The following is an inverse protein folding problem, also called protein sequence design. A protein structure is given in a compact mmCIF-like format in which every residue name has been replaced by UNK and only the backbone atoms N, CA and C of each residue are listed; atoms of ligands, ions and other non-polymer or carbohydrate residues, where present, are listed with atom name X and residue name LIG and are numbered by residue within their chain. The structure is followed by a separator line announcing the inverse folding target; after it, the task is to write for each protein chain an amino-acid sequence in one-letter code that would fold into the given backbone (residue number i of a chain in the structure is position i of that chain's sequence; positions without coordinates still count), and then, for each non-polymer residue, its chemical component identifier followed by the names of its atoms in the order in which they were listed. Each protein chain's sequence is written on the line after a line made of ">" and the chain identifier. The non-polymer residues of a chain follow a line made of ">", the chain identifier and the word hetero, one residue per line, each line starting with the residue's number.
data_IF_744968319272
#
_entry.id   IF_744968319272
#
_cell.length_a   1.000
_cell.length_b   1.000
_cell.length_c   1.000
_cell.angle_alpha   90.00
_cell.angle_beta   90.00
_cell.angle_gamma   90.00
#
_symmetry.space_group_name_H-M   'P 1'
#
loop_
_entity.id
_entity.type
_entity.pdbx_description
1 polymer ?
#
# COMPACT_ATOMS: atom_id res chain seq x y z
N UNK A 1 -12.15 7.11 22.74
CA UNK A 1 -11.23 7.79 21.92
C UNK A 1 -11.53 7.95 20.73
N UNK A 2 -11.87 8.99 20.05
CA UNK A 2 -12.24 8.73 18.05
C UNK A 2 -10.75 9.27 17.61
N UNK A 3 -10.21 8.45 16.64
CA UNK A 3 -8.79 8.18 15.77
C UNK A 3 -8.54 8.60 14.77
N UNK A 4 -10.68 8.87 14.35
CA UNK A 4 -10.46 9.77 12.84
C UNK A 4 -10.01 10.68 12.53
N UNK A 5 -9.59 11.40 10.84
CA UNK A 5 -9.06 12.48 10.50
C UNK A 5 -9.14 12.57 9.21
N UNK A 6 -8.71 13.86 8.55
CA UNK A 6 -9.26 14.15 7.44
C UNK A 6 -8.01 15.18 6.86
N UNK A 7 -7.67 14.26 5.79
CA UNK A 7 -6.51 14.75 4.91
C UNK A 7 -6.79 15.01 3.20
N UNK A 8 -6.57 16.19 3.01
CA UNK A 8 -6.99 16.81 1.70
C UNK A 8 -8.43 16.74 1.28
N UNK A 9 -9.37 17.01 2.66
CA UNK A 9 -10.79 16.95 2.49
C UNK A 9 -11.13 15.49 2.76
N UNK A 10 -10.50 14.54 2.55
CA UNK A 10 -11.43 13.13 2.68
C UNK A 10 -11.24 12.64 4.03
N UNK A 11 -12.07 12.23 4.40
CA UNK A 11 -12.28 11.74 6.34
C UNK A 11 -11.83 10.32 6.27
N UNK A 12 -10.78 9.79 7.11
CA UNK A 12 -10.40 8.89 7.64
C UNK A 12 -10.84 8.15 8.65
N UNK A 13 -11.12 7.03 8.67
CA UNK A 13 -12.17 5.85 9.88
C UNK A 13 -11.06 5.94 11.24
N UNK A 14 -9.77 6.30 10.61
CA UNK A 14 -8.51 6.00 11.51
C UNK A 14 -7.46 6.84 11.36
N UNK A 15 -6.45 6.65 11.89
CA UNK A 15 -5.39 7.77 11.40
C UNK A 15 -4.12 6.91 11.03
N UNK A 16 -4.12 5.08 11.03
CA UNK A 16 -3.44 4.94 10.91
C UNK A 16 -3.62 3.68 9.24
N UNK A 17 -2.45 3.51 8.48
CA UNK A 17 -2.57 2.79 7.30
C UNK A 17 -1.42 2.43 7.31
N UNK A 18 -1.05 1.74 5.79
CA UNK A 18 0.22 1.20 5.41
C UNK A 18 0.93 1.66 5.15
N UNK A 19 2.69 1.75 4.94
CA UNK A 19 3.38 2.65 4.47
C UNK A 19 3.55 2.21 2.97
N UNK A 20 3.55 3.14 2.23
CA UNK A 20 3.95 2.31 0.71
C UNK A 20 4.95 1.39 0.50
N UNK A 21 5.12 0.11 0.02
CA UNK A 21 5.75 -0.51 -0.23
C UNK A 21 6.12 -1.57 0.78
N UNK A 22 5.12 -1.47 1.86
CA UNK A 22 5.33 -2.90 3.00
C UNK A 22 3.78 -3.08 2.69
N UNK A 23 3.50 -4.62 2.42
CA UNK A 23 2.13 -5.43 2.44
C UNK A 23 1.20 -4.71 1.46
N UNK A 24 1.64 -4.13 0.01
CA UNK A 24 0.74 -3.57 -1.07
C UNK A 24 1.15 -3.74 -1.80
N UNK A 25 1.99 -4.86 -2.69
CA UNK A 25 2.20 -5.30 -4.10
C UNK A 25 1.56 -5.63 -4.89
N UNK A 26 0.88 -6.92 -3.68
CA UNK A 26 0.42 -7.66 -4.64
C UNK A 26 -1.13 -7.81 -4.53
N UNK A 27 -1.95 -8.26 -5.08
CA UNK A 27 -3.79 -8.19 -5.33
C UNK A 27 -4.09 -9.02 -3.82
N UNK A 28 -3.24 -9.72 -3.50
CA UNK A 28 -3.80 -10.14 -1.80
C UNK A 28 -3.27 -9.53 -1.02
N UNK A 29 -2.35 -8.78 -0.95
CA UNK A 29 -1.91 -8.16 -0.09
C UNK A 29 -3.32 -6.55 0.30
N UNK A 30 -3.18 -6.20 -1.06
CA UNK A 30 -3.95 -5.02 -1.02
C UNK A 30 -5.69 -5.32 -0.51
N UNK A 31 -6.20 -6.82 -0.85
CA UNK A 31 -7.23 -7.12 0.15
C UNK A 31 -7.29 -7.24 1.15
N UNK A 32 -6.49 -8.02 1.66
CA UNK A 32 -5.84 -8.41 3.30
C UNK A 32 -5.68 -6.72 3.83
N UNK A 33 -5.34 -6.08 3.38
CA UNK A 33 -5.65 -4.56 4.02
C UNK A 33 -7.04 -3.53 4.30
N UNK A 34 -7.35 -3.94 2.89
CA UNK A 34 -8.83 -3.68 2.62
C UNK A 34 -10.00 -4.06 3.58
N UNK A 35 -9.44 -5.73 4.35
CA UNK A 35 -10.50 -6.38 5.37
C UNK A 35 -9.59 -6.00 6.49
N UNK A 36 -8.59 -5.60 6.55
CA UNK A 36 -8.37 -4.94 8.37
C UNK A 36 -8.99 -4.09 8.40
N UNK A 37 -8.49 -3.37 10.00
CA UNK A 37 -8.75 -2.28 10.42
C UNK A 37 -7.99 -0.60 10.09
N UNK A 38 -7.29 -1.27 9.09
CA UNK A 38 -6.46 0.16 8.53
C UNK A 38 -7.68 1.54 8.39
N UNK A 39 -7.42 2.41 8.44
CA UNK A 39 -7.85 3.77 7.75
C UNK A 39 -8.00 3.76 6.08
N UNK A 40 -6.89 3.33 5.73
CA UNK A 40 -6.71 3.39 4.39
C UNK A 40 -5.86 2.19 3.81
N UNK A 41 -5.68 1.92 2.44
CA UNK A 41 -4.97 1.58 1.70
C UNK A 41 -4.02 2.28 1.00
N UNK A 42 -2.45 2.23 0.98
CA UNK A 42 -1.64 2.85 0.54
C UNK A 42 -1.31 1.68 -0.70
N UNK A 43 -1.25 2.23 -1.47
CA UNK A 43 -0.50 1.26 -2.90
C UNK A 43 0.97 1.20 -2.87
N UNK A 44 1.69 0.52 -3.22
CA UNK A 44 2.61 0.61 -3.50
C UNK A 44 3.32 1.27 -5.09
N UNK A 45 4.10 2.38 -4.67
CA UNK A 45 4.78 3.30 -5.82
C UNK A 45 4.94 2.98 -6.90
N UNK A 46 4.02 2.83 -8.01
CA UNK A 46 3.84 2.36 -9.06
C UNK A 46 5.04 3.15 -10.39
N UNK A 47 5.46 2.75 -11.17
CA UNK A 47 6.19 3.01 -12.68
C UNK A 47 4.77 2.43 -13.91
N UNK A 48 5.07 3.13 -14.95
CA UNK A 48 4.93 3.15 -16.07
C UNK A 48 4.09 1.56 -16.67
N UNK A 49 5.57 0.53 -16.38
CA UNK A 49 5.83 -0.32 -17.08
C UNK A 49 5.86 -1.45 -15.24
N UNK A 50 5.41 -2.80 -15.43
CA UNK A 50 5.71 -3.48 -14.39
C UNK A 50 7.20 -3.54 -14.26
N UNK A 51 7.84 -3.69 -12.88
CA UNK A 51 9.48 -3.51 -12.43
C UNK A 51 9.75 -5.32 -11.84
N UNK A 52 10.73 -5.89 -11.87
CA UNK A 52 10.82 -7.02 -10.99
C UNK A 52 11.49 -6.38 -9.47
N UNK A 53 12.44 -5.07 -10.15
CA UNK A 53 13.23 -4.35 -8.97
C UNK A 53 14.61 -4.97 -8.65
N UNK A 54 15.66 -4.80 -7.30
CA UNK A 54 17.27 -4.89 -7.93
C UNK A 54 16.91 -6.68 -7.46
N UNK A 55 18.19 -7.00 -7.50
CA UNK A 55 18.62 -8.54 -7.04
C UNK A 55 18.07 -8.63 -5.66
N UNK A 56 17.88 -9.95 -5.42
CA UNK A 56 18.26 -10.81 -3.71
C UNK A 56 19.75 -10.84 -3.19
N UNK A 57 19.33 -10.92 -2.20
CA UNK A 57 19.17 -9.97 -0.80
C UNK A 57 18.61 -8.46 -0.80
N UNK A 58 17.38 -7.94 -0.85
CA UNK A 58 17.29 -6.78 -0.97
C UNK A 58 16.53 -5.71 -0.02
N UNK A 59 16.06 -6.97 0.77
CA UNK A 59 15.67 -6.31 2.30
C UNK A 59 16.27 -6.78 3.65
N UNK A 60 16.80 -6.29 4.48
CA UNK A 60 17.27 -7.05 5.76
C UNK A 60 16.27 -6.22 6.95
N UNK A 61 16.13 -7.37 7.64
CA UNK A 61 15.51 -7.10 9.35
C UNK A 61 15.78 -7.10 10.10
N UNK A 62 16.30 -6.00 11.55
CA UNK A 62 17.29 -6.16 12.21
C UNK A 62 16.39 -5.78 13.57
N UNK A 63 16.74 -5.79 14.67
CA UNK A 63 15.90 -5.57 16.58
C UNK A 63 15.71 -4.22 15.90
N UNK A 64 16.13 -3.14 15.58
CA UNK A 64 16.00 -1.70 15.38
C UNK A 64 15.27 -1.20 14.05
N UNK A 65 14.86 -1.62 13.48
CA UNK A 65 14.23 -1.83 12.27
C UNK A 65 14.96 -2.56 10.47
N UNK A 66 14.78 -1.82 10.07
CA UNK A 66 15.12 -3.05 8.27
C UNK A 66 15.94 -1.63 7.38
N UNK A 67 16.75 -2.47 6.58
CA UNK A 67 17.46 -1.63 5.57
C UNK A 67 16.92 -2.38 4.25
N UNK A 68 16.58 -1.76 3.20
CA UNK A 68 15.98 -1.89 1.84
C UNK A 68 16.85 -1.35 0.81
N UNK A 69 16.71 -2.38 -0.34
CA UNK A 69 16.55 -1.43 -1.88
C UNK A 69 16.10 -1.97 -2.64
N UNK A 70 14.62 -2.07 -2.92
CA UNK A 70 13.51 -2.96 -3.19
C UNK A 70 14.11 -2.54 -4.91
N UNK A 71 14.40 -1.32 -4.98
CA UNK A 71 14.21 -0.74 -6.61
C UNK A 71 13.21 -0.73 -7.83
N UNK A 72 11.89 -0.33 -6.57
CA UNK A 72 10.55 -0.05 -7.15
C UNK A 72 10.22 -1.34 -7.78
N UNK A 73 9.88 -2.41 -6.91
CA UNK A 73 8.90 -3.47 -7.47
C UNK A 73 7.67 -4.12 -7.58
N UNK A 74 7.04 -3.24 -8.51
CA UNK A 74 5.16 -3.30 -8.47
C UNK A 74 5.29 -4.20 -9.68
N UNK A 75 3.43 -3.76 -10.14
CA UNK A 75 2.71 -4.57 -11.03
C UNK A 75 2.54 -3.84 -12.44
N UNK A 76 3.43 -2.24 -12.23
CA UNK A 76 2.57 -1.39 -13.10
C UNK A 76 1.33 -0.49 -12.70
N UNK A 77 0.76 0.53 -13.01
CA UNK A 77 0.04 1.48 -12.83
C UNK A 77 -1.24 0.98 -13.70
N UNK A 78 -1.09 0.26 -14.34
CA UNK A 78 -2.44 -0.40 -15.03
C UNK A 78 -2.75 -1.66 -14.28
N UNK A 79 -1.89 -2.16 -13.98
CA UNK A 79 -2.23 -3.16 -12.86
C UNK A 79 -3.42 -2.86 -11.67
N UNK A 80 -2.63 -2.08 -10.84
CA UNK A 80 -3.20 -1.34 -9.87
C UNK A 80 -4.37 -0.16 -9.83
N UNK A 81 -4.65 0.16 -11.06
CA UNK A 81 -6.04 0.86 -11.91
C UNK A 81 -6.84 -0.15 -11.61
N UNK A 82 -6.60 -1.37 -11.72
CA UNK A 82 -7.48 -2.27 -12.27
C UNK A 82 -8.52 -2.49 -10.51
N UNK A 83 -7.16 -2.81 -9.84
CA UNK A 83 -8.06 -2.92 -8.64
C UNK A 83 -8.49 -2.01 -7.63
N UNK A 84 -8.55 -0.77 -7.97
CA UNK A 84 -8.70 0.66 -7.08
C UNK A 84 -10.54 -0.08 -6.88
N UNK A 85 -11.14 -0.09 -7.88
CA UNK A 85 -12.85 -0.49 -7.71
C UNK A 85 -13.05 -1.47 -6.53
N UNK A 86 -12.30 -2.06 -6.47
CA UNK A 86 -12.23 -3.48 -5.79
C UNK A 86 -11.94 -3.08 -3.85
N UNK A 87 -10.91 -2.37 -4.32
CA UNK A 87 -10.55 -1.76 -3.30
C UNK A 87 -11.38 -0.11 -2.29
N UNK A 88 -11.96 -0.33 -3.27
CA UNK A 88 -13.10 1.47 -2.78
C UNK A 88 -14.22 0.53 -2.00
N UNK A 89 -14.64 -0.80 -2.55
CA UNK A 89 -15.81 -1.50 -2.06
C UNK A 89 -15.67 -1.78 -0.66
N UNK A 90 -14.59 -1.78 0.48
CA UNK A 90 -13.92 -1.96 1.71
C UNK A 90 -14.49 -0.48 2.23
N UNK A 91 -14.90 0.48 1.78
CA UNK A 91 -15.50 1.75 2.57
C UNK A 91 -14.30 2.82 2.95
N UNK A 92 -13.14 2.27 2.77
CA UNK A 92 -12.03 3.73 3.55
C UNK A 92 -11.21 4.13 2.22
N UNK A 93 -10.56 5.35 2.37
CA UNK A 93 -9.94 5.57 1.41
C UNK A 93 -8.83 4.36 0.69
N UNK A 94 -8.58 5.06 -0.69
CA UNK A 94 -7.51 4.10 -1.28
C UNK A 94 -6.27 5.64 -2.12
N UNK A 95 -4.88 5.17 -1.45
CA UNK A 95 -4.14 6.23 -1.94
C UNK A 95 -3.02 5.89 -3.15
N UNK A 96 -3.39 5.97 -4.47
CA UNK A 96 -2.18 5.24 -5.07
C UNK A 96 -1.24 6.55 -5.90
#
# INVERSE_FOLDING_TARGET
>A
MDLSTTIAGIRFPSCFMNASGALCVTRDELLALGRSRAGAVVIKSMTVAPRDGNPTPRYYGFPAGSINSMGLPNLGYKAYAALIPELKAFGKPVIA
#
